data_IF_671953326725
#
_entry.id   IF_671953326725
#
_cell.length_a   1.000
_cell.length_b   1.000
_cell.length_c   1.000
_cell.angle_alpha   90.00
_cell.angle_beta   90.00
_cell.angle_gamma   90.00
#
_symmetry.space_group_name_H-M   'P 1'
#
loop_
_entity.id
_entity.type
_entity.pdbx_description
1 polymer ?
#
# COMPACT_ATOMS: atom_id res chain seq x y z
N UNK A 1 -6.92 -6.65 4.74
CA UNK A 1 -7.95 -7.83 4.89
C UNK A 1 -7.43 -8.44 3.15
N UNK A 2 -7.65 -10.13 3.08
CA UNK A 2 -7.18 -10.85 1.81
C UNK A 2 -6.52 -11.23 1.86
N UNK A 3 -5.51 -11.79 2.59
CA UNK A 3 -4.19 -12.67 2.53
C UNK A 3 -4.49 -14.36 2.31
N UNK A 4 -6.02 -14.42 2.38
CA UNK A 4 -6.08 -16.36 1.92
C UNK A 4 -7.54 -16.58 0.85
N UNK A 5 -8.39 -15.91 1.24
CA UNK A 5 -9.53 -16.09 0.22
C UNK A 5 -10.48 -14.81 -0.06
N UNK A 6 -11.31 -14.23 -1.01
CA UNK A 6 -11.73 -13.52 -1.28
C UNK A 6 -13.51 -13.49 -0.51
N UNK A 7 -13.42 -13.37 1.10
CA UNK A 7 -14.52 -13.69 1.31
C UNK A 7 -15.43 -12.60 1.78
N UNK A 8 -15.23 -11.41 1.24
CA UNK A 8 -16.01 -10.16 1.20
C UNK A 8 -16.09 -9.81 -0.13
N UNK A 9 -17.46 -9.39 -0.43
CA UNK A 9 -18.25 -8.71 -1.69
C UNK A 9 -17.51 -7.37 -1.81
N UNK A 10 -17.39 -7.09 -2.77
CA UNK A 10 -16.89 -5.53 -3.03
C UNK A 10 -18.80 -5.02 -3.21
N UNK A 11 -19.21 -3.94 -2.17
CA UNK A 11 -19.92 -3.60 -2.14
C UNK A 11 -20.03 -1.77 -2.64
N UNK A 12 -21.11 -1.10 -2.97
CA UNK A 12 -20.91 0.05 -3.20
C UNK A 12 -20.32 1.60 -2.51
N UNK A 13 -20.22 0.68 -1.22
CA UNK A 13 -19.78 1.78 0.01
C UNK A 13 -18.09 1.47 0.19
N UNK A 14 -17.93 0.18 0.12
CA UNK A 14 -16.21 0.03 -0.39
C UNK A 14 -15.53 0.26 -1.72
N UNK A 15 -16.30 -0.02 -2.66
CA UNK A 15 -16.13 1.00 -3.70
C UNK A 15 -15.85 2.23 -3.86
N UNK A 16 -17.10 3.30 -3.01
CA UNK A 16 -16.42 4.18 -2.99
C UNK A 16 -15.29 4.64 -1.62
N UNK A 17 -14.94 3.86 -1.07
CA UNK A 17 -14.02 3.85 -0.12
C UNK A 17 -12.27 3.64 -0.54
N UNK A 18 -12.42 2.64 -1.88
CA UNK A 18 -11.37 2.48 -2.65
C UNK A 18 -10.44 3.47 -3.39
N UNK A 19 -11.56 4.38 -4.13
CA UNK A 19 -11.46 5.28 -4.67
C UNK A 19 -10.80 6.52 -4.14
N UNK A 20 -10.80 6.48 -2.70
CA UNK A 20 -10.80 7.77 -2.47
C UNK A 20 -8.47 8.18 -2.38
N UNK A 21 -8.21 9.26 -2.47
CA UNK A 21 -6.35 9.27 -3.00
C UNK A 21 -5.60 9.16 -2.10
N UNK A 22 -6.33 8.71 -0.80
CA UNK A 22 -5.38 8.17 0.02
C UNK A 22 -5.14 6.91 0.84
N UNK A 23 -6.21 6.10 -0.32
CA UNK A 23 -6.80 4.84 -0.09
C UNK A 23 -5.79 3.73 -0.79
N UNK A 24 -4.78 3.13 -0.82
CA UNK A 24 -3.50 2.21 -1.51
C UNK A 24 -4.18 0.78 -1.49
N UNK A 25 -4.44 0.44 -2.71
CA UNK A 25 -5.04 -1.03 -3.07
C UNK A 25 -4.10 -1.64 -3.54
N UNK A 26 -3.61 -3.15 -2.88
CA UNK A 26 -2.43 -4.24 -3.20
C UNK A 26 -3.86 -4.88 -4.57
N UNK A 27 -2.82 -4.84 -5.98
CA UNK A 27 -4.15 -5.75 -6.84
C UNK A 27 -3.31 -7.35 -6.10
N UNK A 28 -4.64 -8.04 -6.38
CA UNK A 28 -4.01 -9.42 -5.61
C UNK A 28 -3.40 -10.28 -6.76
N UNK A 29 -4.08 -10.18 -8.51
CA UNK A 29 -3.10 -10.44 -9.33
C UNK A 29 -3.15 -9.68 -10.20
N UNK A 30 -2.75 -10.25 -11.29
CA UNK A 30 -2.35 -9.41 -13.00
C UNK A 30 -4.14 -8.95 -13.07
N UNK A 31 -4.62 -9.86 -13.39
CA UNK A 31 -6.23 -9.92 -14.07
C UNK A 31 -7.07 -8.96 -13.11
N UNK A 32 -6.66 -8.66 -11.83
CA UNK A 32 -7.43 -7.81 -11.09
C UNK A 32 -7.42 -6.25 -11.87
N UNK A 33 -5.39 -5.67 -11.87
CA UNK A 33 -5.20 -4.36 -12.56
C UNK A 33 -6.14 -3.54 -13.15
N UNK A 34 -7.21 -4.27 -14.42
CA UNK A 34 -7.68 -3.43 -15.33
C UNK A 34 -9.12 -2.63 -14.30
N UNK A 35 -9.40 -3.50 -13.60
CA UNK A 35 -10.70 -3.30 -12.73
C UNK A 35 -10.88 -2.17 -11.57
N UNK A 36 -9.47 -2.03 -10.98
CA UNK A 36 -9.38 -1.13 -10.29
C UNK A 36 -8.65 0.17 -11.04
N UNK A 37 -7.52 -0.06 -11.95
CA UNK A 37 -7.32 1.00 -12.94
C UNK A 37 -8.54 1.62 -13.33
N UNK A 38 -9.42 0.81 -14.02
CA UNK A 38 -11.04 1.32 -14.33
C UNK A 38 -11.94 2.23 -13.59
N UNK A 39 -11.36 1.62 -12.49
CA UNK A 39 -12.59 2.15 -10.98
C UNK A 39 -11.79 3.55 -10.54
N UNK A 40 -10.71 3.53 -11.26
CA UNK A 40 -9.95 4.72 -10.73
C UNK A 40 -8.81 4.90 -9.21
N UNK A 41 -8.89 3.83 -8.70
CA UNK A 41 -7.91 3.60 -7.44
C UNK A 41 -6.71 4.28 -7.23
N UNK A 42 -6.14 4.28 -6.65
CA UNK A 42 -4.72 4.10 -6.27
C UNK A 42 -3.88 2.65 -6.34
N UNK A 43 -4.20 2.08 -6.93
CA UNK A 43 -3.54 0.74 -6.96
C UNK A 43 -1.87 0.46 -7.03
N UNK A 44 -1.27 -0.56 -6.90
CA UNK A 44 -0.31 -0.94 -7.33
C UNK A 44 -0.39 -2.95 -6.98
N UNK A 45 1.00 -3.21 -7.79
CA UNK A 45 1.13 -5.20 -8.19
C UNK A 45 2.36 -4.91 -7.71
N UNK A 46 2.71 -6.11 -6.61
CA UNK A 46 3.97 -6.76 -6.36
C UNK A 46 3.95 -7.94 -6.08
N UNK A 47 5.10 -8.41 -6.11
CA UNK A 47 5.16 -9.96 -5.16
C UNK A 47 6.22 -10.04 -4.38
N UNK A 48 8.05 -9.71 -5.06
CA UNK A 48 8.93 -9.83 -4.26
C UNK A 48 9.60 -8.22 -4.59
N UNK A 49 9.23 -7.53 -4.91
CA UNK A 49 9.85 -6.56 -5.67
C UNK A 49 10.43 -5.42 -4.40
N UNK A 50 11.16 -4.72 -4.48
CA UNK A 50 11.83 -4.20 -3.47
C UNK A 50 11.02 -2.53 -3.28
N UNK A 51 10.58 -2.07 -4.42
CA UNK A 51 10.03 -1.02 -4.85
C UNK A 51 9.03 -1.01 -6.21
N UNK A 52 7.99 -0.91 -5.84
CA UNK A 52 7.08 -0.35 -7.07
C UNK A 52 6.13 0.60 -7.47
N UNK A 53 6.17 1.36 -8.71
CA UNK A 53 5.37 2.64 -8.46
C UNK A 53 3.40 2.24 -8.17
N UNK A 54 2.98 3.53 -7.53
CA UNK A 54 1.59 2.90 -7.39
C UNK A 54 1.18 3.93 -8.88
N UNK A 55 -0.13 3.47 -8.93
CA UNK A 55 -1.18 4.31 -10.49
C UNK A 55 -1.04 5.53 -10.33
N UNK A 56 -1.07 5.95 -8.79
CA UNK A 56 -0.57 7.58 -8.84
C UNK A 56 1.01 7.91 -8.68
N UNK A 57 1.76 7.29 -9.12
CA UNK A 57 3.07 7.90 -8.81
C UNK A 57 3.81 7.98 -7.41
N UNK A 58 2.97 7.44 -6.57
CA UNK A 58 3.79 6.80 -5.25
C UNK A 58 5.10 6.03 -5.32
N UNK A 59 6.24 5.80 -4.44
CA UNK A 59 6.33 4.47 -4.21
C UNK A 59 5.93 3.81 -2.81
N UNK A 60 5.50 2.63 -3.49
CA UNK A 60 5.74 1.41 -2.46
C UNK A 60 6.35 0.57 -2.19
N UNK A 61 7.24 1.12 -1.17
CA UNK A 61 8.54 -0.47 -0.67
C UNK A 61 7.95 -1.41 0.68
N UNK A 62 8.92 -2.58 0.13
CA UNK A 62 8.63 -3.33 0.78
C UNK A 62 8.81 -3.66 2.00
N UNK A 63 8.56 -4.18 2.63
CA UNK A 63 8.83 -4.99 4.26
C UNK A 63 10.98 -4.18 4.32
N UNK A 64 10.98 -3.85 5.35
CA UNK A 64 12.59 -3.82 5.26
C UNK A 64 13.35 -2.70 4.26
N UNK A 65 12.86 -2.18 3.75
CA UNK A 65 13.19 -1.22 2.45
C UNK A 65 12.62 0.31 2.74
N UNK A 66 13.42 1.20 2.36
CA UNK A 66 13.51 2.61 2.97
C UNK A 66 13.97 3.52 1.74
N UNK A 67 13.14 3.81 1.08
CA UNK A 67 13.61 4.69 -0.06
C UNK A 67 13.77 6.26 1.17
N UNK A 68 14.73 6.79 1.34
CA UNK A 68 14.93 7.89 1.95
C UNK A 68 15.08 9.08 0.60
N UNK A 69 15.03 10.35 1.42
CA UNK A 69 15.44 11.92 0.79
C UNK A 69 13.61 11.71 -0.30
N UNK A 70 12.81 11.03 -0.03
CA UNK A 70 11.98 10.80 -0.92
C UNK A 70 10.46 11.13 -0.70
N UNK A 71 9.93 12.56 -0.41
CA UNK A 71 8.45 12.76 0.00
C UNK A 71 7.50 11.84 -0.06
N UNK A 72 7.06 11.46 -1.26
CA UNK A 72 6.00 10.46 -1.68
C UNK A 72 6.49 8.58 -1.49
N UNK A 73 7.63 8.31 -0.88
CA UNK A 73 7.04 7.07 -0.57
C UNK A 73 6.65 6.15 1.18
N UNK A 74 6.10 5.44 0.87
CA UNK A 74 5.52 4.66 1.56
C UNK A 74 6.06 3.58 1.96
N UNK A 75 6.30 3.16 3.38
CA UNK A 75 7.05 2.52 4.19
C UNK A 75 6.22 1.44 4.71
N UNK A 76 6.45 0.13 5.02
CA UNK A 76 5.28 -1.11 5.51
C UNK A 76 6.12 -1.05 6.73
N UNK A 77 5.28 -1.42 7.99
CA UNK A 77 5.41 -1.69 9.35
C UNK A 77 5.16 -3.03 9.50
N UNK A 78 5.63 -4.34 9.38
CA UNK A 78 5.33 -5.63 9.81
C UNK A 78 5.53 -6.03 10.48
N UNK A 79 5.45 -6.70 11.86
CA UNK A 79 5.35 -8.06 12.59
C UNK A 79 7.26 -7.94 12.87
N UNK A 80 8.02 -8.86 11.61
CA UNK A 80 9.17 -9.34 11.09
C UNK A 80 10.22 -8.31 11.35
N UNK A 81 10.21 -7.14 10.69
CA UNK A 81 11.03 -5.90 10.39
C UNK A 81 10.36 -4.49 11.00
N UNK A 82 10.32 -3.67 12.38
CA UNK A 82 9.89 -2.55 12.51
C UNK A 82 10.34 -1.53 12.10
N UNK A 83 9.73 -0.49 11.87
CA UNK A 83 10.69 0.62 11.67
C UNK A 83 11.30 0.95 12.75
N UNK A 84 12.66 1.75 12.07
CA UNK A 84 13.53 2.12 13.42
C UNK A 84 13.00 3.66 13.87
N UNK A 85 12.81 4.26 14.97
CA UNK A 85 12.29 5.03 15.30
C UNK A 85 12.91 6.67 14.51
N UNK A 86 14.15 6.37 14.14
CA UNK A 86 15.03 7.69 13.40
C UNK A 86 14.94 8.42 12.46
N UNK A 87 13.70 9.26 12.36
CA UNK A 87 13.36 10.01 11.36
C UNK A 87 13.07 9.51 10.10
N UNK A 88 11.47 9.12 10.22
CA UNK A 88 11.02 8.94 9.20
C UNK A 88 11.00 9.97 8.01
N UNK A 89 11.38 9.75 6.85
CA UNK A 89 11.45 11.42 5.75
C UNK A 89 10.44 10.59 4.51
N UNK A 90 8.72 9.75 5.03
CA UNK A 90 8.06 8.94 4.04
C UNK A 90 6.77 9.93 4.16
N UNK A 91 6.03 9.77 3.20
CA UNK A 91 4.83 10.46 2.84
C UNK A 91 3.61 9.43 4.26
N UNK A 92 4.03 8.10 3.87
CA UNK A 92 3.04 7.43 4.84
C UNK A 92 4.01 6.32 5.44
N UNK A 93 3.68 5.51 6.51
CA UNK A 93 3.83 4.38 7.17
C UNK A 93 2.11 3.26 7.34
N UNK A 94 2.28 1.83 6.39
CA UNK A 94 1.41 0.77 6.09
C UNK A 94 1.69 0.05 7.19
N UNK A 95 0.84 -0.67 8.55
CA UNK A 95 1.25 -1.27 9.64
C UNK A 95 0.09 -1.85 9.85
N UNK A 96 0.06 -3.08 10.56
CA UNK A 96 -0.81 -3.60 11.11
C UNK A 96 -0.76 -3.36 12.64
N UNK A 97 0.12 -3.20 13.19
CA UNK A 97 0.66 -2.22 14.42
C UNK A 97 0.69 -1.29 14.21
N UNK A 98 0.04 0.56 14.79
CA UNK A 98 0.27 1.38 14.67
C UNK A 98 0.61 2.03 15.94
N UNK A 99 1.93 1.79 16.10
CA UNK A 99 2.90 2.13 17.46
C UNK A 99 2.99 3.98 16.59
N UNK A 100 2.68 4.86 17.47
CA UNK A 100 3.10 6.18 17.58
C UNK A 100 4.56 6.41 16.69
N UNK A 101 4.72 6.65 15.15
CA UNK A 101 5.57 7.19 14.54
C UNK A 101 5.81 8.21 14.95
N UNK A 102 6.18 9.44 15.43
CA UNK A 102 6.17 10.50 16.16
C UNK A 102 7.60 11.31 15.61
#
# INVERSE_FOLDING_TARGET
MGHDEPDTPVTTEIAEFIKQRRVYVHAKDVQSIPALITLGCNAFFHKTDDVVFTSMGNIWCFPGVYVNDIKNAIWLDLHWEPLTRKRLTCMAVCGDDVKDYA
#
